data_IF_380011314112
#
_entry.id   IF_380011314112
#
_cell.length_a   1.000
_cell.length_b   1.000
_cell.length_c   1.000
_cell.angle_alpha   90.00
_cell.angle_beta   90.00
_cell.angle_gamma   90.00
#
_symmetry.space_group_name_H-M   'P 1'
#
loop_
_entity.id
_entity.type
_entity.pdbx_description
1 polymer ?
#
# COMPACT_ATOMS: atom_id res chain seq x y z
N UNK A 1 -55.09 18.54 -55.71
CA UNK A 1 -55.83 16.93 -56.10
C UNK A 1 -55.77 15.78 -54.66
N UNK A 2 -56.50 16.17 -53.74
CA UNK A 2 -57.73 14.97 -53.35
C UNK A 2 -57.08 13.74 -53.09
N UNK A 3 -56.91 12.69 -52.27
CA UNK A 3 -57.69 12.78 -50.94
C UNK A 3 -57.10 11.15 -50.37
N UNK A 4 -56.95 11.09 -48.98
CA UNK A 4 -58.01 10.20 -48.10
C UNK A 4 -57.06 9.45 -47.71
N UNK A 5 -56.49 8.61 -46.84
CA UNK A 5 -56.54 8.44 -45.03
C UNK A 5 -56.78 6.79 -45.57
N UNK A 6 -56.05 5.79 -44.64
CA UNK A 6 -57.15 5.03 -43.65
C UNK A 6 -55.57 4.39 -42.62
N UNK A 7 -55.91 4.43 -41.44
CA UNK A 7 -54.56 4.20 -40.09
C UNK A 7 -56.43 3.20 -39.47
N UNK A 8 -56.10 1.87 -39.21
CA UNK A 8 -55.91 1.72 -37.10
C UNK A 8 -55.29 0.42 -37.07
N UNK A 9 -55.24 0.96 -35.74
CA UNK A 9 -54.98 -0.03 -34.07
C UNK A 9 -54.96 -1.64 -34.63
N UNK A 10 -54.51 -1.95 -33.42
CA UNK A 10 -54.76 -2.68 -32.05
C UNK A 10 -54.95 -4.43 -32.20
N UNK A 11 -54.71 -5.28 -31.38
CA UNK A 11 -54.48 -6.35 -30.65
C UNK A 11 -53.68 -7.64 -30.27
N UNK A 12 -52.83 -7.50 -29.78
CA UNK A 12 -53.18 -8.18 -28.40
C UNK A 12 -53.09 -9.75 -28.07
N UNK A 13 -52.99 -10.83 -27.77
CA UNK A 13 -52.90 -12.00 -27.18
C UNK A 13 -51.82 -12.93 -26.87
N UNK A 14 -52.03 -12.78 -25.09
CA UNK A 14 -51.32 -13.99 -24.21
C UNK A 14 -50.02 -15.00 -24.77
N UNK A 15 -49.22 -15.67 -23.48
CA UNK A 15 -49.82 -16.06 -22.44
C UNK A 15 -48.25 -16.62 -21.87
N UNK A 16 -47.77 -16.59 -20.85
CA UNK A 16 -47.43 -17.78 -20.08
C UNK A 16 -45.96 -18.24 -20.43
N UNK A 17 -44.66 -18.68 -19.97
CA UNK A 17 -44.35 -19.49 -18.47
C UNK A 17 -42.87 -19.33 -18.54
N UNK A 18 -42.01 -18.64 -17.87
CA UNK A 18 -41.34 -18.91 -16.34
C UNK A 18 -41.07 -20.22 -16.29
N UNK A 19 -39.64 -20.58 -16.65
CA UNK A 19 -38.91 -20.52 -14.76
C UNK A 19 -37.18 -20.24 -15.73
N UNK A 20 -36.44 -19.32 -14.84
CA UNK A 20 -35.68 -18.85 -13.73
C UNK A 20 -34.19 -19.71 -13.80
N UNK A 21 -33.31 -19.12 -14.14
CA UNK A 21 -32.34 -19.30 -13.50
C UNK A 21 -31.86 -17.79 -13.01
N UNK A 22 -31.30 -18.20 -11.64
CA UNK A 22 -30.70 -17.19 -10.87
C UNK A 22 -30.04 -16.01 -10.62
N UNK A 23 -29.88 -14.80 -10.72
CA UNK A 23 -29.16 -13.71 -10.18
C UNK A 23 -29.20 -13.97 -8.88
N UNK A 24 -27.58 -14.08 -8.72
CA UNK A 24 -27.34 -13.79 -7.14
C UNK A 24 -27.37 -12.14 -6.05
N UNK A 25 -28.17 -11.33 -6.66
CA UNK A 25 -27.99 -9.62 -6.32
C UNK A 25 -29.29 -8.94 -5.94
N UNK A 26 -30.10 -9.69 -5.98
CA UNK A 26 -31.44 -9.02 -5.74
C UNK A 26 -32.37 -9.63 -4.77
N UNK A 27 -32.75 -9.07 -3.51
CA UNK A 27 -33.29 -9.40 -2.68
C UNK A 27 -33.88 -8.03 -1.65
N UNK A 28 -34.71 -7.16 -1.96
CA UNK A 28 -35.97 -6.25 -1.34
C UNK A 28 -36.59 -7.35 -0.77
N UNK A 29 -36.75 -6.50 0.44
CA UNK A 29 -38.07 -6.91 1.47
C UNK A 29 -38.13 -5.43 1.85
N UNK A 30 -39.28 -4.74 1.37
CA UNK A 30 -39.98 -3.95 2.53
C UNK A 30 -40.92 -4.07 3.83
N UNK A 31 -40.54 -3.36 4.73
CA UNK A 31 -41.43 -3.74 5.72
C UNK A 31 -41.34 -1.95 6.50
N UNK A 32 -42.42 -1.22 5.50
CA UNK A 32 -42.48 0.43 5.86
C UNK A 32 -43.11 0.21 7.82
N UNK A 33 -41.73 1.22 8.78
CA UNK A 33 -42.53 1.37 9.37
C UNK A 33 -41.63 2.69 10.26
N UNK A 34 -41.97 4.19 9.90
CA UNK A 34 -41.30 5.60 10.47
C UNK A 34 -40.25 5.04 11.84
N UNK A 35 -39.22 5.88 11.40
CA UNK A 35 -38.46 6.21 12.62
C UNK A 35 -37.09 6.69 12.22
N UNK A 36 -36.84 8.22 12.47
CA UNK A 36 -35.60 8.91 11.87
C UNK A 36 -34.42 7.95 12.43
N UNK A 37 -33.42 7.77 11.33
CA UNK A 37 -31.60 7.34 12.20
C UNK A 37 -31.37 7.56 10.95
N UNK A 38 -30.08 8.35 11.00
CA UNK A 38 -28.62 8.76 10.53
C UNK A 38 -27.81 8.17 9.19
N UNK A 39 -27.16 8.06 8.39
CA UNK A 39 -26.38 7.71 7.38
C UNK A 39 -24.84 7.39 8.03
N UNK A 40 -24.42 6.15 8.08
CA UNK A 40 -23.36 5.39 8.47
C UNK A 40 -22.16 5.21 7.85
N UNK A 41 -21.28 5.58 8.24
CA UNK A 41 -19.67 5.73 9.03
C UNK A 41 -18.95 5.04 7.75
N UNK A 42 -17.89 6.03 7.29
CA UNK A 42 -16.75 5.96 6.70
C UNK A 42 -15.84 5.45 7.88
N UNK A 43 -15.44 4.66 7.91
CA UNK A 43 -14.06 4.67 8.92
C UNK A 43 -13.02 5.64 8.07
N UNK A 44 -13.08 6.85 8.75
CA UNK A 44 -11.81 7.69 9.54
C UNK A 44 -11.29 7.06 10.42
N UNK A 45 -10.05 6.54 10.84
CA UNK A 45 -10.05 6.38 11.70
C UNK A 45 -8.81 7.82 12.36
N UNK A 46 -9.41 7.85 13.25
CA UNK A 46 -9.19 9.34 13.95
C UNK A 46 -8.94 8.32 15.28
N UNK A 47 -7.25 8.50 15.42
CA UNK A 47 -6.82 7.62 16.97
C UNK A 47 -6.99 8.51 17.53
N UNK A 48 -8.24 8.46 18.23
CA UNK A 48 -8.64 9.28 19.35
C UNK A 48 -7.62 8.79 20.70
N UNK A 49 -6.25 9.03 20.97
CA UNK A 49 -5.06 9.07 21.76
C UNK A 49 -6.13 8.64 23.14
N UNK A 50 -6.57 8.07 23.46
CA UNK A 50 -6.83 8.22 25.19
C UNK A 50 -5.68 7.83 26.04
N UNK A 51 -5.03 8.95 26.56
CA UNK A 51 -3.85 8.71 27.42
C UNK A 51 -4.26 8.13 28.38
N UNK A 52 -4.76 6.74 29.10
CA UNK A 52 -4.68 6.25 29.98
C UNK A 52 -3.11 5.89 30.92
N UNK A 53 -3.36 7.46 31.69
CA UNK A 53 -2.27 7.36 32.87
C UNK A 53 -2.11 5.96 33.47
N UNK A 54 -1.54 5.25 33.93
CA UNK A 54 -1.41 3.63 34.32
C UNK A 54 -0.98 4.02 36.27
N UNK A 55 -2.22 3.85 37.01
CA UNK A 55 -2.00 4.03 38.48
C UNK A 55 -1.12 2.58 38.80
N UNK A 56 0.34 4.06 38.76
CA UNK A 56 1.63 2.75 39.27
C UNK A 56 1.21 3.13 40.99
N UNK A 57 0.62 2.54 41.98
CA UNK A 57 1.19 2.58 43.29
C UNK A 57 2.23 2.04 43.83
N UNK A 58 3.34 2.79 44.23
CA UNK A 58 4.88 2.39 44.37
C UNK A 58 5.13 3.20 45.60
N UNK A 59 5.16 3.12 46.85
CA UNK A 59 5.88 4.45 47.49
C UNK A 59 7.48 3.86 47.58
N UNK A 60 8.42 4.97 47.42
CA UNK A 60 9.50 5.59 47.39
C UNK A 60 9.81 6.81 47.10
N UNK A 61 9.83 7.45 48.23
CA UNK A 61 9.95 8.98 48.35
C UNK A 61 11.37 9.57 47.15
N UNK A 62 10.73 10.38 46.80
CA UNK A 62 11.11 11.28 45.08
C UNK A 62 10.87 12.55 45.10
N UNK A 63 11.65 13.43 45.66
CA UNK A 63 11.22 14.67 46.13
C UNK A 63 10.25 15.61 44.71
N UNK A 64 10.52 15.01 43.73
CA UNK A 64 10.23 16.14 42.69
C UNK A 64 8.62 15.34 41.86
N UNK A 65 7.42 14.19 42.67
CA UNK A 65 6.74 13.83 42.00
C UNK A 65 5.72 15.00 42.00
N UNK A 66 5.71 15.93 40.55
CA UNK A 66 4.68 17.05 40.43
C UNK A 66 3.52 16.01 40.38
N UNK A 67 2.57 17.72 41.08
CA UNK A 67 0.93 16.90 41.21
C UNK A 67 0.25 17.19 40.06
N UNK A 68 -1.02 16.64 39.88
CA UNK A 68 -2.11 16.47 39.02
C UNK A 68 -2.44 18.17 38.51
N UNK A 69 -2.66 18.91 39.86
CA UNK A 69 -2.81 20.27 39.93
C UNK A 69 -1.48 21.42 39.15
N UNK A 70 -0.42 20.59 39.46
CA UNK A 70 0.94 21.58 38.70
C UNK A 70 1.24 21.00 37.07
N UNK A 71 1.06 19.82 37.01
CA UNK A 71 0.80 18.93 35.52
C UNK A 71 -0.36 19.97 34.61
N UNK A 72 -1.24 20.01 35.25
CA UNK A 72 -2.08 20.78 34.60
C UNK A 72 -1.98 22.39 34.12
N UNK A 73 -0.86 22.93 34.93
CA UNK A 73 -0.36 24.03 34.90
C UNK A 73 0.64 24.24 33.97
N UNK A 74 1.30 23.53 34.14
CA UNK A 74 2.63 23.05 33.01
C UNK A 74 2.12 22.65 31.66
N UNK A 75 0.86 22.41 31.60
CA UNK A 75 0.66 21.84 30.14
C UNK A 75 -0.43 23.49 29.40
N UNK A 76 -0.46 23.91 30.33
CA UNK A 76 -1.54 25.41 29.68
C UNK A 76 -0.28 26.79 29.85
N UNK A 77 0.99 26.48 30.14
CA UNK A 77 2.37 27.33 30.20
C UNK A 77 1.79 28.29 30.99
N UNK A 78 1.46 27.96 31.95
CA UNK A 78 1.26 29.22 33.31
C UNK A 78 -0.22 30.12 32.86
N UNK A 79 -0.51 30.36 31.79
CA UNK A 79 -1.44 31.17 31.08
C UNK A 79 -2.58 31.85 32.32
N UNK A 80 -3.00 30.66 33.09
CA UNK A 80 -3.93 31.06 34.02
C UNK A 80 -3.59 31.49 35.40
N UNK A 81 -2.15 31.42 35.32
CA UNK A 81 -1.32 31.90 36.70
C UNK A 81 -0.27 33.30 35.93
N UNK A 82 -0.72 33.84 34.99
CA UNK A 82 0.37 34.97 34.89
C UNK A 82 1.16 34.64 33.86
N UNK A 83 1.68 33.62 33.33
CA UNK A 83 2.92 33.85 32.47
C UNK A 83 3.95 33.15 33.26
N UNK A 84 4.84 32.73 32.26
CA UNK A 84 6.02 31.90 32.75
C UNK A 84 6.89 33.39 33.65
N UNK A 85 7.22 34.21 33.48
CA UNK A 85 7.67 35.81 34.17
C UNK A 85 7.00 35.94 35.12
N UNK A 86 6.04 35.51 35.62
CA UNK A 86 5.35 35.45 37.57
C UNK A 86 5.68 33.94 38.10
N UNK A 87 6.43 33.43 37.47
CA UNK A 87 6.93 32.02 38.94
C UNK A 87 8.08 31.95 39.31
N UNK A 88 8.13 30.90 40.01
CA UNK A 88 9.57 30.83 41.24
C UNK A 88 10.05 30.32 40.15
N UNK A 89 11.77 30.26 40.59
CA UNK A 89 12.58 29.58 39.75
C UNK A 89 12.74 28.26 39.91
N UNK A 90 12.12 27.79 41.29
CA UNK A 90 12.07 26.00 41.29
C UNK A 90 10.54 25.57 40.66
N UNK A 91 9.62 26.46 40.50
CA UNK A 91 8.85 26.16 39.02
C UNK A 91 9.01 26.46 37.99
N UNK A 92 9.72 26.83 37.45
CA UNK A 92 10.83 27.55 36.27
C UNK A 92 11.33 26.02 35.91
N UNK A 93 12.14 25.77 36.83
CA UNK A 93 12.79 24.20 37.10
C UNK A 93 12.51 22.71 36.53
N UNK A 94 11.00 22.73 37.81
CA UNK A 94 9.97 21.97 37.57
C UNK A 94 9.30 21.49 36.11
N UNK A 95 9.00 22.50 35.34
CA UNK A 95 8.30 22.89 34.01
C UNK A 95 9.44 22.13 33.21
N UNK A 96 11.11 22.82 33.58
CA UNK A 96 11.92 22.48 32.11
C UNK A 96 11.86 20.67 32.29
N UNK A 97 11.78 20.69 33.70
CA UNK A 97 11.81 18.53 33.52
C UNK A 97 10.38 18.03 32.92
N UNK A 98 9.30 18.89 32.91
CA UNK A 98 7.99 17.91 32.57
C UNK A 98 8.33 18.28 31.09
N UNK A 99 8.76 19.26 30.62
CA UNK A 99 8.58 19.70 28.90
C UNK A 99 9.53 18.88 28.77
N UNK A 100 10.90 18.74 29.29
CA UNK A 100 12.06 17.71 28.78
C UNK A 100 11.29 16.35 28.08
N UNK A 101 10.48 15.38 29.49
CA UNK A 101 9.76 14.22 29.37
C UNK A 101 8.81 14.21 28.63
N UNK A 102 7.88 15.43 28.73
CA UNK A 102 6.85 15.67 27.02
C UNK A 102 7.50 15.39 25.39
N UNK A 103 8.91 16.14 25.56
CA UNK A 103 9.39 16.08 24.41
C UNK A 103 10.32 14.59 24.33
N UNK A 104 10.41 14.06 25.38
CA UNK A 104 11.19 12.50 25.09
C UNK A 104 9.75 11.77 24.98
N UNK A 105 8.63 11.72 25.13
CA UNK A 105 7.80 10.76 25.30
C UNK A 105 7.12 11.22 23.71
N UNK A 106 6.95 12.11 23.04
CA UNK A 106 6.87 12.43 21.71
C UNK A 106 7.90 12.03 20.78
N UNK A 107 9.33 11.97 21.62
CA UNK A 107 10.37 11.58 20.34
C UNK A 107 9.94 9.84 20.30
N UNK A 108 10.11 9.85 21.51
CA UNK A 108 9.84 8.20 21.63
C UNK A 108 8.57 7.45 20.75
N UNK A 109 7.22 7.53 20.74
CA UNK A 109 6.05 7.84 19.72
C UNK A 109 6.44 8.18 18.46
N UNK A 110 7.19 8.82 17.81
CA UNK A 110 7.85 9.16 16.51
C UNK A 110 8.43 7.97 16.44
N UNK A 111 9.64 7.54 16.93
CA UNK A 111 10.25 5.72 16.92
C UNK A 111 9.47 5.01 16.59
N UNK A 112 8.94 4.75 17.42
CA UNK A 112 7.33 3.55 17.26
C UNK A 112 6.90 3.78 15.73
N UNK A 113 6.25 4.89 15.23
CA UNK A 113 5.70 4.63 14.12
C UNK A 113 6.86 5.01 12.99
N UNK A 114 7.63 5.46 12.51
CA UNK A 114 9.25 4.93 11.96
C UNK A 114 9.31 3.40 11.73
N UNK A 115 9.44 2.64 13.04
CA UNK A 115 9.50 1.55 13.01
C UNK A 115 8.38 0.72 12.77
N UNK A 116 7.22 0.70 12.91
CA UNK A 116 5.63 0.88 12.03
C UNK A 116 5.96 0.43 10.79
N UNK A 117 6.41 1.79 10.23
CA UNK A 117 6.11 2.20 8.77
C UNK A 117 7.91 1.68 7.89
N UNK A 118 9.11 0.52 8.77
CA UNK A 118 10.02 0.08 8.52
C UNK A 118 9.38 -1.24 8.31
N UNK A 119 8.09 -1.68 8.81
CA UNK A 119 8.27 -3.19 9.01
C UNK A 119 6.82 -3.42 7.62
N UNK A 120 5.90 -1.86 7.48
CA UNK A 120 5.26 -2.25 6.37
C UNK A 120 6.04 -1.69 4.95
N UNK A 121 7.15 -1.43 4.91
CA UNK A 121 8.05 -1.10 3.73
C UNK A 121 8.14 -2.41 3.26
N UNK A 122 8.91 -3.27 4.16
CA UNK A 122 9.49 -3.99 3.57
C UNK A 122 8.81 -5.35 3.25
N UNK A 123 7.32 -5.38 3.79
CA UNK A 123 6.47 -6.23 2.99
C UNK A 123 6.54 -5.83 1.95
N UNK A 124 6.15 -4.11 1.51
CA UNK A 124 5.66 -3.64 0.38
C UNK A 124 6.62 -4.02 -0.65
N UNK A 125 7.74 -4.20 -0.29
CA UNK A 125 8.82 -4.29 -1.03
C UNK A 125 9.33 -5.99 -1.79
N UNK A 126 8.65 -6.71 -0.66
CA UNK A 126 8.71 -8.25 -1.22
C UNK A 126 7.51 -8.21 -1.99
N UNK A 127 6.64 -7.79 -1.78
CA UNK A 127 5.00 -7.74 -2.80
C UNK A 127 5.67 -6.90 -3.83
N UNK A 128 6.25 -5.82 -4.34
CA UNK A 128 6.77 -5.39 -5.30
C UNK A 128 7.47 -6.79 -6.25
N UNK A 129 8.26 -7.05 -5.34
CA UNK A 129 9.79 -7.95 -5.94
C UNK A 129 8.54 -9.12 -6.50
N UNK A 130 7.61 -9.96 -6.02
CA UNK A 130 6.46 -11.08 -6.51
C UNK A 130 5.87 -10.34 -7.57
N UNK A 131 5.96 -8.96 -7.61
CA UNK A 131 4.62 -8.55 -8.68
C UNK A 131 5.49 -8.42 -9.92
N UNK A 132 6.82 -8.19 -9.46
CA UNK A 132 7.51 -7.94 -10.68
C UNK A 132 7.55 -9.42 -11.68
N UNK A 133 8.20 -10.49 -10.70
CA UNK A 133 8.13 -11.67 -11.09
C UNK A 133 6.65 -12.12 -11.67
N UNK A 134 5.89 -12.17 -11.31
CA UNK A 134 4.47 -12.68 -11.98
C UNK A 134 4.28 -11.48 -13.25
N UNK A 135 4.78 -10.04 -13.55
CA UNK A 135 4.83 -10.27 -14.78
C UNK A 135 5.61 -10.60 -16.24
N UNK A 136 6.65 -10.92 -15.57
CA UNK A 136 7.80 -11.72 -16.15
C UNK A 136 7.06 -12.70 -16.71
N UNK A 137 6.27 -13.77 -15.56
CA UNK A 137 6.26 -14.72 -15.91
C UNK A 137 4.57 -14.57 -17.80
N UNK A 138 4.03 -13.38 -17.10
CA UNK A 138 3.32 -13.16 -18.04
C UNK A 138 4.28 -13.27 -19.66
N UNK A 139 4.55 -12.21 -19.52
CA UNK A 139 5.77 -11.94 -20.95
C UNK A 139 6.01 -13.27 -21.77
N UNK A 140 6.70 -14.25 -20.72
CA UNK A 140 7.00 -15.79 -21.27
C UNK A 140 5.25 -16.24 -21.74
N UNK A 141 4.25 -15.94 -20.92
CA UNK A 141 3.55 -16.51 -21.49
C UNK A 141 2.76 -15.85 -22.68
N UNK A 142 3.13 -15.31 -23.10
CA UNK A 142 2.93 -14.14 -23.95
C UNK A 142 3.97 -14.87 -25.21
N UNK A 143 4.92 -14.79 -25.14
CA UNK A 143 5.54 -15.50 -25.87
C UNK A 143 5.19 -17.06 -26.56
N UNK A 144 5.08 -17.83 -25.54
CA UNK A 144 4.61 -19.23 -25.92
C UNK A 144 3.26 -19.44 -26.65
N UNK A 145 2.63 -18.42 -26.65
CA UNK A 145 1.14 -17.73 -27.42
C UNK A 145 1.57 -17.18 -28.46
N UNK A 146 2.83 -16.79 -28.61
CA UNK A 146 3.14 -16.27 -30.62
C UNK A 146 4.01 -17.26 -31.36
N UNK A 147 4.48 -17.83 -30.14
CA UNK A 147 4.57 -19.76 -30.83
C UNK A 147 3.87 -20.39 -31.29
N UNK A 148 2.86 -21.05 -30.60
CA UNK A 148 1.41 -21.51 -30.81
C UNK A 148 0.81 -20.72 -31.80
N UNK A 149 0.60 -19.59 -31.87
CA UNK A 149 -0.24 -19.07 -33.20
C UNK A 149 0.52 -18.88 -34.12
N UNK A 150 1.32 -18.78 -34.03
CA UNK A 150 2.39 -18.63 -35.66
C UNK A 150 2.48 -20.51 -36.14
N UNK A 151 2.63 -20.83 -34.96
CA UNK A 151 2.36 -22.81 -35.96
C UNK A 151 0.70 -23.30 -36.21
N UNK A 152 -0.34 -22.35 -35.56
CA UNK A 152 -1.40 -22.37 -36.04
C UNK A 152 -1.30 -21.66 -36.96
N UNK A 153 -1.26 -20.28 -37.35
CA UNK A 153 -1.49 -19.58 -38.81
C UNK A 153 -0.80 -20.76 -40.05
N UNK A 154 0.27 -20.94 -39.34
CA UNK A 154 0.98 -21.50 -40.82
C UNK A 154 0.02 -22.86 -40.88
N UNK A 155 -0.28 -23.86 -40.43
CA UNK A 155 -1.56 -24.87 -40.51
C UNK A 155 -2.96 -24.14 -41.21
N UNK A 156 -3.47 -23.10 -40.95
CA UNK A 156 -4.51 -22.53 -41.58
C UNK A 156 -4.29 -21.91 -42.71
N UNK A 157 -3.23 -21.56 -42.97
CA UNK A 157 -2.29 -21.45 -44.15
C UNK A 157 -2.45 -22.38 -45.68
N UNK A 158 -1.77 -23.57 -44.94
CA UNK A 158 -1.79 -24.86 -46.07
C UNK A 158 -3.42 -25.42 -46.02
N UNK A 159 -4.08 -25.26 -45.13
CA UNK A 159 -5.56 -25.92 -45.28
C UNK A 159 -6.22 -25.28 -46.34
N UNK A 160 -5.93 -24.66 -47.06
CA UNK A 160 -6.74 -23.68 -48.23
C UNK A 160 -6.53 -25.10 -49.52
N UNK A 161 -7.97 -25.27 -49.92
CA UNK A 161 -7.68 -26.16 -51.10
C UNK A 161 -6.86 -25.50 -52.04
N UNK A 162 -6.26 -26.23 -53.24
CA UNK A 162 -5.42 -25.84 -54.16
C UNK A 162 -5.69 -24.75 -54.92
N UNK A 163 -6.62 -24.54 -54.88
CA UNK A 163 -7.05 -23.04 -55.51
C UNK A 163 -7.61 -21.61 -55.08
N UNK A 164 -7.07 -21.98 -53.39
CA UNK A 164 -7.61 -20.94 -52.47
C UNK A 164 -6.56 -20.15 -52.61
N UNK A 165 -7.15 -18.68 -52.10
CA UNK A 165 -6.21 -17.88 -51.76
C UNK A 165 -5.19 -18.15 -50.46
N UNK A 166 -4.00 -18.37 -50.60
CA UNK A 166 -3.19 -18.30 -49.19
C UNK A 166 -3.22 -17.20 -48.44
N UNK A 167 -3.17 -17.28 -47.23
CA UNK A 167 -3.62 -16.45 -46.53
C UNK A 167 -2.66 -16.39 -45.55
N UNK A 168 -1.39 -15.27 -45.43
CA UNK A 168 -0.40 -14.90 -45.17
C UNK A 168 -0.55 -14.19 -43.57
N UNK A 169 -0.52 -14.51 -42.26
CA UNK A 169 -0.24 -13.48 -41.20
C UNK A 169 0.27 -12.53 -41.21
N UNK A 170 -0.54 -11.43 -40.78
CA UNK A 170 0.41 -9.98 -40.51
C UNK A 170 0.69 -10.01 -39.48
N UNK A 171 1.97 -10.05 -39.53
CA UNK A 171 2.96 -9.63 -37.54
C UNK A 171 3.47 -8.48 -38.12
N UNK A 172 3.14 -7.48 -37.30
CA UNK A 172 3.67 -6.08 -36.75
C UNK A 172 4.74 -5.97 -36.02
N UNK A 173 4.90 -7.40 -35.01
CA UNK A 173 6.22 -6.45 -34.24
C UNK A 173 6.45 -8.24 -33.86
N UNK A 174 7.50 -8.26 -32.95
CA UNK A 174 8.38 -9.57 -32.69
C UNK A 174 8.10 -9.34 -31.12
N UNK A 175 6.86 -10.54 -30.86
CA UNK A 175 7.18 -10.56 -29.51
C UNK A 175 7.88 -10.71 -28.87
N UNK A 176 8.86 -9.69 -27.71
CA UNK A 176 9.77 -9.88 -27.02
C UNK A 176 9.55 -10.06 -25.53
N UNK A 177 10.20 -10.90 -25.22
CA UNK A 177 9.57 -11.55 -23.64
C UNK A 177 10.53 -10.67 -22.90
N UNK A 178 10.54 -10.72 -21.57
CA UNK A 178 10.77 -10.12 -20.59
C UNK A 178 12.06 -9.10 -20.77
N UNK A 179 11.42 -7.86 -20.82
CA UNK A 179 12.63 -6.99 -20.99
C UNK A 179 13.92 -6.85 -19.73
N UNK A 180 14.60 -7.85 -20.27
CA UNK A 180 15.85 -8.12 -19.49
C UNK A 180 16.93 -6.72 -19.82
N UNK A 181 16.23 -5.46 -18.99
CA UNK A 181 17.07 -4.46 -19.25
C UNK A 181 18.45 -4.49 -18.54
N UNK A 182 19.33 -4.50 -20.08
CA UNK A 182 20.71 -4.97 -19.57
C UNK A 182 21.84 -4.51 -18.77
N UNK A 183 21.32 -2.98 -18.07
CA UNK A 183 21.91 -2.04 -17.63
C UNK A 183 21.09 -1.71 -16.04
N UNK A 184 21.72 -2.70 -15.06
CA UNK A 184 21.46 -2.30 -13.95
C UNK A 184 22.36 -3.49 -13.03
N UNK A 185 23.11 -3.10 -11.64
CA UNK A 185 23.91 -3.84 -10.89
C UNK A 185 22.94 -4.63 -10.14
N UNK A 186 21.33 -4.81 -10.66
CA UNK A 186 20.99 -5.18 -9.53
C UNK A 186 20.88 -6.42 -9.06
N UNK A 187 21.62 -7.38 -10.11
CA UNK A 187 22.27 -8.64 -9.55
C UNK A 187 22.55 -9.23 -8.47
N UNK A 188 23.45 -7.65 -8.09
CA UNK A 188 24.38 -7.95 -6.62
C UNK A 188 23.40 -8.03 -5.68
N UNK A 189 22.21 -6.95 -5.84
CA UNK A 189 21.13 -6.59 -5.05
C UNK A 189 20.03 -7.65 -4.75
N UNK A 190 19.74 -8.24 -5.39
CA UNK A 190 18.53 -9.51 -5.42
C UNK A 190 19.57 -10.66 -4.55
N UNK A 191 20.92 -10.85 -5.00
CA UNK A 191 21.14 -11.90 -4.01
C UNK A 191 21.41 -11.18 -2.33
N UNK A 192 21.34 -9.72 -2.02
CA UNK A 192 21.50 -9.09 -0.76
C UNK A 192 20.20 -10.01 0.00
N UNK A 193 18.96 -9.18 -0.84
CA UNK A 193 17.59 -9.08 -0.26
C UNK A 193 17.29 -10.91 -0.16
N UNK A 194 17.64 -11.91 -1.03
CA UNK A 194 17.34 -13.09 -0.39
C UNK A 194 18.16 -13.83 0.37
N UNK A 195 19.25 -13.08 0.99
CA UNK A 195 20.52 -13.31 2.01
C UNK A 195 19.99 -12.57 3.26
N UNK A 196 19.58 -11.25 3.39
CA UNK A 196 18.39 -10.70 4.37
C UNK A 196 17.23 -11.46 4.64
N UNK A 197 16.60 -12.68 3.82
CA UNK A 197 15.58 -13.47 3.98
C UNK A 197 15.74 -14.55 4.86
N UNK A 198 17.39 -15.19 4.45
CA UNK A 198 17.63 -16.28 4.93
C UNK A 198 18.72 -16.06 5.95
N UNK A 199 18.95 -14.46 6.55
CA UNK A 199 19.31 -14.17 7.72
C UNK A 199 18.75 -13.94 8.79
N UNK A 200 17.75 -14.21 8.88
CA UNK A 200 16.69 -14.00 9.83
C UNK A 200 16.81 -12.92 10.71
N UNK A 201 16.94 -11.87 10.27
CA UNK A 201 17.86 -10.70 10.68
C UNK A 201 17.02 -10.13 12.20
N UNK A 202 18.18 -11.00 13.00
CA UNK A 202 17.32 -9.96 14.59
C UNK A 202 18.03 -8.55 14.86
N UNK A 203 16.77 -7.86 15.08
CA UNK A 203 17.13 -6.32 15.42
C UNK A 203 18.72 -6.52 16.07
N UNK A 204 19.52 -5.70 15.88
CA UNK A 204 20.44 -5.56 16.26
C UNK A 204 20.81 -5.15 17.66
N UNK A 205 20.94 -6.58 18.35
CA UNK A 205 20.83 -6.30 19.77
C UNK A 205 22.23 -5.15 20.18
N UNK A 206 22.27 -3.96 20.05
CA UNK A 206 23.29 -2.98 20.44
C UNK A 206 22.32 -2.52 21.73
N UNK A 207 22.19 -3.38 22.66
CA UNK A 207 21.35 -2.84 24.00
C UNK A 207 22.76 -2.74 24.75
N UNK A 208 23.32 -1.45 24.39
CA UNK A 208 24.34 -1.04 25.45
C UNK A 208 23.94 -1.30 26.62
N UNK A 209 24.58 -2.47 27.94
CA UNK A 209 24.08 -2.36 29.05
C UNK A 209 24.84 -0.94 29.98
N UNK A 210 23.54 0.32 29.97
CA UNK A 210 23.43 1.22 30.57
C UNK A 210 23.01 0.82 31.92
N UNK A 211 24.01 0.47 32.73
CA UNK A 211 24.16 0.76 34.34
C UNK A 211 22.83 2.11 34.30
N UNK A 212 22.10 1.73 35.61
CA UNK A 212 21.24 2.95 35.80
C UNK A 212 21.80 3.71 36.22
N UNK A 213 21.41 4.82 35.00
CA UNK A 213 21.69 6.15 35.74
C UNK A 213 21.07 6.54 36.82
N UNK A 214 22.09 6.86 37.87
CA UNK A 214 21.69 7.51 39.31
C UNK A 214 20.57 8.51 38.93
N UNK A 215 19.43 8.01 39.92
CA UNK A 215 18.11 9.02 39.88
C UNK A 215 18.57 10.43 40.29
N UNK A 216 18.18 10.89 38.69
CA UNK A 216 18.53 12.83 39.15
C UNK A 216 17.87 13.20 40.53
N UNK A 217 18.78 14.23 41.16
CA UNK A 217 18.41 14.92 42.11
C UNK A 217 18.15 15.91 42.29
N UNK A 218 18.12 16.83 41.07
CA UNK A 218 17.91 17.93 40.86
C UNK A 218 17.53 18.58 39.58
N UNK A 219 16.04 18.77 39.45
CA UNK A 219 15.18 19.31 38.52
C UNK A 219 16.52 19.65 36.46
N UNK A 220 17.41 19.97 36.94
CA UNK A 220 18.55 20.29 35.63
C UNK A 220 19.13 18.93 35.79
N UNK A 221 19.64 18.11 36.27
CA UNK A 221 20.11 17.18 36.16
C UNK A 221 18.74 16.02 35.26
N UNK A 222 17.79 16.21 35.60
CA UNK A 222 16.24 15.51 35.10
C UNK A 222 16.43 15.72 33.93
N UNK A 223 16.29 17.27 33.59
CA UNK A 223 16.73 17.69 31.96
C UNK A 223 17.52 17.30 31.54
N UNK A 224 18.64 16.76 32.06
CA UNK A 224 20.09 16.80 30.69
C UNK A 224 19.61 14.99 30.71
N UNK A 225 19.18 14.32 31.41
CA UNK A 225 19.22 13.20 31.21
C UNK A 225 17.98 12.90 30.61
N UNK A 226 17.24 13.29 30.29
CA UNK A 226 15.47 13.33 29.31
C UNK A 226 16.45 13.56 27.90
N UNK A 227 17.22 14.80 27.66
CA UNK A 227 17.98 15.24 26.86
C UNK A 227 18.88 14.21 25.95
N UNK A 228 19.43 13.74 26.44
CA UNK A 228 20.32 12.61 26.47
C UNK A 228 19.70 11.45 25.86
N UNK A 229 18.18 10.82 26.41
CA UNK A 229 17.86 9.72 25.73
C UNK A 229 16.66 10.52 24.90
N UNK A 230 16.61 12.05 24.56
CA UNK A 230 16.11 12.57 23.40
C UNK A 230 17.30 12.37 22.35
N UNK A 231 18.37 12.69 22.66
CA UNK A 231 19.38 12.29 21.85
C UNK A 231 19.87 10.98 20.97
N UNK A 232 19.53 10.11 21.55
CA UNK A 232 19.61 8.71 21.88
C UNK A 232 18.48 8.52 20.68
N UNK A 233 17.02 8.45 20.61
CA UNK A 233 16.19 8.70 20.11
C UNK A 233 16.11 8.88 18.60
N UNK A 234 16.85 10.11 18.95
CA UNK A 234 16.41 11.03 17.73
C UNK A 234 17.80 10.21 16.54
N UNK A 235 18.61 9.90 17.17
CA UNK A 235 19.72 9.09 16.16
C UNK A 235 19.65 8.05 15.69
N UNK A 236 18.68 6.95 16.59
CA UNK A 236 17.37 5.68 16.22
C UNK A 236 16.59 6.37 15.00
N UNK A 237 15.83 7.28 15.19
CA UNK A 237 14.87 8.17 14.29
C UNK A 237 15.56 8.30 13.09
N UNK A 238 16.63 8.91 12.99
CA UNK A 238 17.49 8.98 11.76
C UNK A 238 18.02 8.20 10.89
N UNK A 239 18.51 6.79 11.92
CA UNK A 239 19.06 5.71 11.41
C UNK A 239 17.67 4.89 10.16
N UNK A 240 16.62 4.89 11.32
CA UNK A 240 15.34 4.16 10.20
C UNK A 240 14.66 5.18 9.00
N UNK A 241 14.84 6.49 9.38
CA UNK A 241 14.53 7.51 8.13
C UNK A 241 15.29 7.35 6.76
N UNK A 242 16.92 6.64 7.12
CA UNK A 242 18.00 6.29 6.36
C UNK A 242 17.50 5.11 5.84
N UNK A 243 17.17 4.22 6.54
CA UNK A 243 16.36 2.43 5.74
C UNK A 243 15.28 2.98 5.02
N UNK A 244 14.24 4.00 5.64
CA UNK A 244 12.88 4.30 4.54
C UNK A 244 13.52 5.13 3.55
N UNK A 245 14.39 5.75 3.26
CA UNK A 245 14.45 6.49 1.98
C UNK A 245 15.56 5.41 1.02
N UNK A 246 15.83 4.45 1.33
CA UNK A 246 16.45 3.11 0.84
C UNK A 246 15.46 2.65 0.19
N UNK A 247 14.39 2.10 1.02
CA UNK A 247 14.10 1.31 0.56
C UNK A 247 12.83 2.14 -0.66
N UNK A 248 12.25 3.43 0.15
CA UNK A 248 11.30 4.09 -1.19
C UNK A 248 12.36 4.28 -2.22
N UNK A 249 13.41 4.09 -2.55
CA UNK A 249 14.50 4.49 -3.58
C UNK A 249 14.46 2.81 -4.74
N UNK A 250 14.79 1.85 -3.92
CA UNK A 250 14.54 0.52 -4.44
C UNK A 250 12.99 0.33 -4.89
N UNK A 251 11.93 0.91 -3.99
CA UNK A 251 10.79 0.69 -4.38
C UNK A 251 10.44 1.80 -5.44
N UNK A 252 10.91 2.30 -5.64
CA UNK A 252 10.77 3.29 -7.03
C UNK A 252 11.18 2.69 -8.15
N UNK A 253 12.32 2.11 -7.94
CA UNK A 253 13.24 1.71 -9.09
C UNK A 253 12.48 0.13 -9.52
N UNK A 254 11.78 0.04 -8.53
CA UNK A 254 11.23 -1.68 -9.06
C UNK A 254 9.91 -1.22 -9.75
N UNK A 255 9.25 -0.50 -9.67
CA UNK A 255 8.00 0.21 -9.73
C UNK A 255 8.11 0.48 -11.44
N UNK A 256 9.02 1.50 -11.55
CA UNK A 256 9.94 2.38 -12.75
C UNK A 256 10.07 1.02 -14.23
N UNK A 257 10.66 -0.38 -12.88
CA UNK A 257 10.76 -1.56 -14.07
C UNK A 257 9.55 -2.08 -14.58
N UNK A 258 8.64 -2.23 -13.60
CA UNK A 258 7.31 -2.69 -13.83
C UNK A 258 6.65 -2.00 -14.96
N UNK A 259 6.42 -0.79 -14.45
CA UNK A 259 5.46 0.01 -15.85
C UNK A 259 5.94 -0.26 -16.95
N UNK A 260 7.51 -0.15 -17.64
CA UNK A 260 8.09 -0.21 -18.52
C UNK A 260 7.76 -1.59 -19.00
N UNK A 261 7.88 -2.80 -18.19
CA UNK A 261 7.38 -4.16 -18.34
C UNK A 261 5.87 -4.49 -19.38
N UNK A 262 5.08 -3.60 -18.51
CA UNK A 262 3.66 -3.58 -18.53
C UNK A 262 3.13 -3.02 -20.15
N UNK A 263 3.86 -2.09 -19.94
CA UNK A 263 3.76 -1.27 -21.56
C UNK A 263 4.05 -2.01 -21.99
N UNK A 264 5.12 -2.70 -22.17
CA UNK A 264 6.02 -3.94 -23.45
C UNK A 264 4.71 -5.14 -23.60
N UNK A 265 4.20 -5.08 -22.58
CA UNK A 265 3.53 -6.26 -22.74
C UNK A 265 1.85 -6.41 -23.12
N UNK A 266 1.84 -4.58 -22.98
CA UNK A 266 0.14 -4.31 -23.37
C UNK A 266 0.20 -3.97 -24.70
N UNK A 267 1.42 -3.84 -25.29
CA UNK A 267 2.51 -4.07 -26.66
C UNK A 267 1.93 -5.37 -27.22
N UNK A 268 2.37 -6.42 -26.18
CA UNK A 268 2.80 -8.11 -26.59
C UNK A 268 1.05 -8.37 -26.93
N UNK A 269 0.30 -8.17 -26.10
CA UNK A 269 -1.09 -8.64 -26.06
C UNK A 269 -1.95 -7.93 -27.33
N UNK A 270 -2.03 -6.70 -27.48
CA UNK A 270 -2.39 -6.01 -28.20
C UNK A 270 -2.28 -6.52 -29.95
N UNK A 271 -1.02 -7.32 -30.15
CA UNK A 271 -0.67 -7.93 -31.17
C UNK A 271 -1.49 -9.76 -31.63
N UNK A 272 -0.78 -10.09 -30.34
CA UNK A 272 -1.35 -11.43 -30.11
C UNK A 272 -3.30 -11.39 -29.96
N UNK A 273 -4.10 -10.25 -29.68
CA UNK A 273 -5.32 -10.19 -29.83
C UNK A 273 -5.69 -10.19 -31.90
N UNK A 274 -4.98 -9.42 -31.67
CA UNK A 274 -5.05 -8.59 -33.78
C UNK A 274 -5.18 -10.38 -34.20
N UNK A 275 -4.03 -10.92 -34.05
CA UNK A 275 -3.39 -11.75 -34.67
C UNK A 275 -4.26 -13.25 -34.16
N UNK A 276 -4.47 -13.36 -33.52
CA UNK A 276 -5.53 -14.25 -33.05
C UNK A 276 -6.93 -14.02 -33.58
N UNK A 277 -7.73 -12.78 -33.51
CA UNK A 277 -9.02 -12.29 -34.06
C UNK A 277 -9.05 -12.93 -35.80
N UNK A 278 -7.76 -12.85 -36.60
CA UNK A 278 -7.36 -13.22 -37.57
C UNK A 278 -7.01 -14.22 -37.88
N UNK A 279 -6.59 -14.91 -37.35
CA UNK A 279 -6.90 -16.84 -37.52
C UNK A 279 -8.26 -17.12 -37.26
N UNK A 280 -8.99 -16.70 -36.26
CA UNK A 280 -10.44 -17.17 -35.75
C UNK A 280 -10.92 -17.06 -37.34
N UNK A 281 -10.90 -15.50 -37.80
CA UNK A 281 -11.97 -15.06 -38.82
C UNK A 281 -11.52 -16.31 -40.11
N UNK A 282 -10.50 -16.39 -40.19
CA UNK A 282 -9.54 -17.30 -41.43
C UNK A 282 -10.20 -18.59 -41.18
N UNK A 283 -10.33 -19.19 -40.47
CA UNK A 283 -10.68 -21.01 -39.64
C UNK A 283 -12.22 -20.39 -39.45
N UNK A 284 -13.11 -19.54 -39.30
CA UNK A 284 -14.62 -19.86 -40.04
C UNK A 284 -14.68 -19.65 -41.58
N UNK A 285 -14.04 -19.05 -42.43
CA UNK A 285 -13.74 -18.99 -43.34
C UNK A 285 -13.54 -20.26 -43.98
N UNK A 286 -12.71 -20.99 -43.70
CA UNK A 286 -12.30 -22.79 -44.15
C UNK A 286 -13.30 -23.08 -44.22
N UNK A 287 -14.36 -22.75 -42.55
CA UNK A 287 -15.37 -23.67 -42.05
C UNK A 287 -16.63 -23.72 -43.22
N UNK A 288 -16.61 -22.46 -43.89
CA UNK A 288 -18.03 -22.04 -44.66
C UNK A 288 -18.67 -21.75 -43.99
N UNK A 289 -18.56 -20.87 -42.37
CA UNK A 289 -19.22 -20.09 -41.45
C UNK A 289 -19.31 -18.60 -41.80
#
# INVERSE_FOLDING_TARGET
MFAFMKAPANKVTKQNSVDTGSNPFDSDSDCDTKQSLKPSRRTSSESSLNVNDGDGKGSSSSSYTVTAAQRSKYKNDFRDSGGLENQSVQELENYAAYKAEETTSAVNNCLRIAEDIRDDASRTLVTLHQQGEQIARIHNTAVDIDQDLSRGEKLLGSLGGMFSITWKPKKTREITGPVVTKDNPSKKKASHLEQKEKLGIKPSKGKSNSEPAPEPTTALEKVEVEKAKQDDALSDLSNILGDLKGMAIDMGTELDRQNKALDHLNDDIDELNSRMKNANQRGRRLLGK
#
